data_IF_178151292897
#
_entry.id   IF_178151292897
#
_cell.length_a   1.000
_cell.length_b   1.000
_cell.length_c   1.000
_cell.angle_alpha   90.00
_cell.angle_beta   90.00
_cell.angle_gamma   90.00
#
_symmetry.space_group_name_H-M   'P 1'
#
loop_
_entity.id
_entity.type
_entity.pdbx_description
1 polymer ?
#
# COMPACT_ATOMS: atom_id res chain seq x y z
N UNK A 1 -24.62 -13.64 -12.27
CA UNK A 1 -23.93 -12.35 -12.24
C UNK A 1 -22.80 -12.28 -11.77
N UNK A 2 -21.49 -12.27 -12.53
CA UNK A 2 -19.86 -12.31 -11.89
C UNK A 2 -20.10 -10.74 -10.98
N UNK A 3 -20.01 -10.88 -9.50
CA UNK A 3 -19.83 -9.73 -8.69
C UNK A 3 -18.38 -9.54 -9.08
N UNK A 4 -18.00 -8.14 -9.48
CA UNK A 4 -17.15 -7.25 -9.93
C UNK A 4 -16.00 -7.09 -8.91
N UNK A 5 -14.95 -8.10 -9.19
CA UNK A 5 -13.81 -8.06 -8.24
C UNK A 5 -12.66 -7.05 -8.52
N UNK A 6 -12.63 -5.61 -7.64
CA UNK A 6 -11.68 -4.45 -7.89
C UNK A 6 -10.55 -4.76 -7.31
N UNK A 7 -9.56 -4.65 -7.00
CA UNK A 7 -8.46 -4.68 -6.50
C UNK A 7 -7.51 -3.73 -6.39
N UNK A 8 -6.86 -3.85 -5.57
CA UNK A 8 -6.03 -1.94 -5.21
C UNK A 8 -4.64 -2.35 -4.58
N UNK A 9 -3.55 -2.03 -4.85
CA UNK A 9 -2.28 -2.60 -4.20
C UNK A 9 -1.17 -2.02 -4.68
N UNK A 10 -0.08 -2.20 -4.18
CA UNK A 10 1.74 -1.94 -4.64
C UNK A 10 1.67 -1.05 -6.49
N UNK A 11 2.21 -0.07 -6.72
CA UNK A 11 2.47 0.08 -8.18
C UNK A 11 3.53 -0.87 -8.35
N UNK A 12 3.21 -1.40 -9.75
CA UNK A 12 4.23 -2.60 -10.16
C UNK A 12 5.64 -2.41 -10.37
N UNK A 13 5.45 -1.25 -10.97
CA UNK A 13 6.65 -0.80 -11.84
C UNK A 13 7.41 -0.24 -10.56
N UNK A 14 6.65 0.46 -9.41
CA UNK A 14 7.51 0.72 -8.17
C UNK A 14 8.53 -0.26 -7.82
N UNK A 15 7.87 -1.40 -7.14
CA UNK A 15 7.93 -2.37 -6.84
C UNK A 15 9.46 -2.89 -7.79
N UNK A 16 9.19 -3.36 -9.13
CA UNK A 16 10.33 -4.07 -9.69
C UNK A 16 11.54 -2.42 -9.77
N UNK A 17 11.50 -1.78 -9.88
CA UNK A 17 12.15 -0.67 -9.70
C UNK A 17 13.41 -0.52 -8.51
N UNK A 18 12.32 -0.38 -7.24
CA UNK A 18 13.16 -0.72 -6.28
C UNK A 18 14.20 -1.93 -6.05
N UNK A 19 13.44 -3.49 -6.30
CA UNK A 19 14.24 -4.64 -6.62
C UNK A 19 15.65 -4.24 -7.23
N UNK A 20 15.18 -3.94 -8.06
CA UNK A 20 16.15 -3.65 -9.34
C UNK A 20 17.09 -2.56 -8.87
N UNK A 21 16.89 -1.87 -8.39
CA UNK A 21 18.05 -1.29 -7.24
C UNK A 21 18.59 -1.81 -6.52
N UNK A 22 17.60 -2.57 -5.58
CA UNK A 22 18.41 -2.97 -4.15
C UNK A 22 19.38 -4.36 -5.23
N UNK A 23 19.04 -4.71 -6.34
CA UNK A 23 20.25 -5.79 -6.72
C UNK A 23 21.48 -5.28 -7.31
N UNK A 24 21.16 -3.98 -7.70
CA UNK A 24 22.32 -3.35 -8.28
C UNK A 24 23.15 -2.72 -7.15
N UNK A 25 22.91 -1.94 -5.82
CA UNK A 25 23.34 -1.76 -4.97
C UNK A 25 24.28 -3.07 -3.88
N UNK A 26 23.78 -4.09 -4.00
CA UNK A 26 24.10 -5.06 -3.29
C UNK A 26 25.19 -5.94 -3.97
N UNK A 27 25.34 -5.68 -5.22
CA UNK A 27 25.87 -6.13 -6.75
C UNK A 27 27.20 -5.00 -6.46
N UNK A 28 27.02 -4.02 -6.04
CA UNK A 28 28.32 -2.96 -6.05
C UNK A 28 29.03 -2.65 -4.65
N UNK A 29 28.01 -3.08 -3.76
CA UNK A 29 28.77 -2.84 -2.37
C UNK A 29 30.15 -3.98 -2.34
N UNK A 30 29.47 -5.29 -3.39
CA UNK A 30 30.63 -6.66 -2.60
C UNK A 30 31.65 -6.51 -4.09
N UNK A 31 31.50 -5.66 -4.95
CA UNK A 31 32.39 -5.54 -6.29
C UNK A 31 33.57 -4.49 -6.23
N UNK A 32 32.58 -3.01 -6.46
CA UNK A 32 33.11 -1.68 -6.34
C UNK A 32 33.66 -1.29 -5.23
N UNK A 33 32.84 -1.37 -4.15
CA UNK A 33 32.81 -0.85 -2.45
C UNK A 33 34.47 -1.27 -1.80
N UNK A 34 35.49 -0.70 -1.65
CA UNK A 34 36.67 -0.96 -1.01
C UNK A 34 36.67 -0.67 -0.04
N UNK A 35 36.25 -0.10 0.74
CA UNK A 35 36.34 0.68 2.33
C UNK A 35 35.14 -0.26 3.11
N UNK A 36 35.72 -0.35 4.46
CA UNK A 36 34.40 -1.49 5.17
C UNK A 36 33.43 -0.37 5.94
N UNK A 37 33.12 0.71 5.82
CA UNK A 37 31.86 1.50 6.50
C UNK A 37 31.05 1.59 5.09
N UNK A 38 31.28 2.38 3.97
CA UNK A 38 30.85 2.23 2.99
C UNK A 38 30.22 0.60 2.47
N UNK A 39 30.66 -0.31 2.23
CA UNK A 39 30.09 -1.73 2.18
C UNK A 39 28.97 -1.75 2.97
N UNK A 40 29.17 -1.35 4.41
CA UNK A 40 27.94 -1.84 5.26
C UNK A 40 27.08 -0.91 4.89
N UNK A 41 27.00 0.51 4.68
CA UNK A 41 26.26 1.67 4.63
C UNK A 41 25.27 1.02 3.28
N UNK A 42 25.99 0.90 2.16
CA UNK A 42 25.45 -0.06 0.44
C UNK A 42 24.53 -0.81 1.18
N UNK A 43 25.19 -1.84 1.59
CA UNK A 43 24.75 -3.58 1.54
C UNK A 43 23.45 -3.34 2.70
N UNK A 44 23.32 -2.41 3.82
CA UNK A 44 22.22 -2.29 3.95
C UNK A 44 21.01 -1.68 3.36
N UNK A 45 21.40 -0.16 3.01
CA UNK A 45 20.58 0.12 1.98
C UNK A 45 19.86 -1.50 0.66
N UNK A 46 20.90 -2.05 0.46
CA UNK A 46 20.69 -2.60 -0.54
C UNK A 46 19.38 -4.07 -0.08
N UNK A 47 19.99 -4.47 0.73
CA UNK A 47 18.74 -4.83 1.78
C UNK A 47 17.40 -5.02 2.45
N UNK A 48 17.49 -3.46 2.67
CA UNK A 48 16.20 -3.05 3.11
C UNK A 48 15.37 -2.48 2.13
N UNK A 49 15.84 -1.84 0.39
CA UNK A 49 15.56 -2.33 -0.56
C UNK A 49 14.93 -3.48 -1.00
N UNK A 50 15.69 -4.38 -1.24
CA UNK A 50 15.14 -5.74 -1.44
C UNK A 50 13.73 -6.42 -0.58
N UNK A 51 13.68 -6.13 0.84
CA UNK A 51 13.25 -6.44 2.23
C UNK A 51 11.76 -5.85 1.81
N UNK A 52 12.37 -4.43 1.28
CA UNK A 52 10.83 -3.49 0.99
C UNK A 52 9.85 -4.20 -0.21
N UNK A 53 10.76 -4.52 -1.45
CA UNK A 53 10.41 -5.11 -2.62
C UNK A 53 9.17 -6.09 -2.20
N UNK A 54 9.51 -7.22 -1.17
CA UNK A 54 9.25 -8.49 -0.89
C UNK A 54 8.19 -7.78 -0.03
N UNK A 55 8.30 -7.36 0.77
CA UNK A 55 7.47 -7.10 1.86
C UNK A 55 5.94 -6.37 1.17
N UNK A 56 6.19 -5.39 0.10
CA UNK A 56 4.81 -4.71 -1.16
C UNK A 56 4.29 -5.80 -1.88
N UNK A 57 5.26 -6.75 -2.06
CA UNK A 57 4.48 -7.47 -3.55
C UNK A 57 3.61 -8.58 -2.62
N UNK A 58 4.43 -9.12 -0.90
CA UNK A 58 3.59 -9.70 -0.61
C UNK A 58 1.90 -9.53 0.08
N UNK A 59 2.34 -8.01 0.23
CA UNK A 59 0.70 -7.30 0.69
C UNK A 59 -0.22 -7.36 -0.36
N UNK A 60 0.18 -7.31 -1.35
CA UNK A 60 -0.78 -7.39 -2.63
C UNK A 60 -1.77 -8.63 -3.13
N UNK A 61 -3.03 -8.25 -3.14
CA UNK A 61 -3.25 -6.49 -3.28
C UNK A 61 -4.17 -6.38 -1.79
N UNK A 62 -3.74 -5.21 -1.72
CA UNK A 62 -3.71 -4.39 -0.31
C UNK A 62 -5.10 -4.09 -0.23
N UNK A 63 -5.97 -3.99 -0.64
CA UNK A 63 -7.49 -3.52 -0.65
C UNK A 63 -8.36 -4.10 -1.77
N UNK A 64 -9.38 -4.88 -1.54
CA UNK A 64 -10.14 -5.53 -2.56
C UNK A 64 -11.92 -5.85 -2.43
N UNK A 65 -12.27 -5.02 -2.91
CA UNK A 65 -14.10 -5.28 -3.17
C UNK A 65 -14.22 -7.09 -3.58
N UNK A 66 -14.48 -7.98 -2.75
CA UNK A 66 -14.59 -9.54 -3.39
C UNK A 66 -15.94 -9.82 -2.47
N UNK A 67 -16.70 -10.77 -3.65
CA UNK A 67 -18.20 -11.08 -3.03
C UNK A 67 -18.87 -10.21 -1.80
N UNK A 68 -19.05 -8.89 -1.52
CA UNK A 68 -19.61 -7.44 -1.33
C UNK A 68 -19.22 -7.58 -0.13
N UNK A 69 -17.96 -7.91 0.32
CA UNK A 69 -16.65 -7.54 1.22
C UNK A 69 -15.46 -6.85 0.96
N UNK A 70 -15.25 -6.27 1.94
CA UNK A 70 -13.78 -5.51 1.16
C UNK A 70 -12.60 -6.44 2.70
N UNK A 71 -11.61 -6.94 1.22
CA UNK A 71 -10.37 -7.61 1.83
C UNK A 71 -9.44 -6.63 2.27
N UNK A 72 -8.89 -6.67 3.41
CA UNK A 72 -8.05 -5.65 3.32
C UNK A 72 -6.67 -6.70 3.68
N UNK A 73 -5.73 -6.85 3.19
CA UNK A 73 -4.23 -7.63 3.16
C UNK A 73 -2.91 -6.46 3.82
N UNK A 74 -2.74 -6.92 5.25
CA UNK A 74 -1.36 -6.51 5.56
C UNK A 74 -0.48 -7.44 5.48
N UNK A 75 0.63 -7.24 6.08
CA UNK A 75 2.11 -8.18 5.88
C UNK A 75 1.71 -9.70 6.29
N UNK A 76 0.80 -9.77 7.23
CA UNK A 76 1.01 -11.47 7.95
C UNK A 76 -0.54 -11.71 8.21
N UNK A 77 -1.78 -10.96 8.17
CA UNK A 77 -3.20 -11.26 8.03
C UNK A 77 -4.10 -10.54 7.43
N UNK A 78 -4.87 -11.43 6.82
CA UNK A 78 -6.03 -10.76 5.99
C UNK A 78 -6.78 -10.36 5.98
N UNK A 79 -7.94 -9.21 6.59
CA UNK A 79 -9.01 -9.24 7.32
C UNK A 79 -10.23 -8.99 6.21
N UNK A 80 -11.77 -9.86 6.01
CA UNK A 80 -12.21 -9.19 5.77
C UNK A 80 -13.47 -8.42 6.75
N UNK A 81 -13.88 -6.91 6.03
CA UNK A 81 -14.73 -6.39 6.49
C UNK A 81 -15.61 -5.59 5.47
N UNK A 82 -17.18 -6.44 6.35
CA UNK A 82 -18.57 -6.47 6.07
C UNK A 82 -18.71 -4.88 5.81
N UNK A 83 -19.90 -4.28 5.46
CA UNK A 83 -20.13 -2.99 5.37
C UNK A 83 -20.63 -2.45 7.18
N UNK A 84 -20.83 -3.51 7.99
CA UNK A 84 -21.41 -3.51 9.12
C UNK A 84 -20.39 -3.06 10.26
N UNK A 85 -18.87 -3.08 10.07
CA UNK A 85 -17.52 -3.40 10.08
C UNK A 85 -16.71 -1.92 10.02
N UNK A 86 -17.62 -1.11 8.96
CA UNK A 86 -16.99 0.19 9.04
C UNK A 86 -17.77 1.38 9.57
N UNK A 87 -17.34 2.06 10.14
CA UNK A 87 -17.44 3.20 11.19
C UNK A 87 -17.62 4.18 9.97
N UNK A 88 -16.11 4.64 9.59
CA UNK A 88 -16.35 5.66 8.69
C UNK A 88 -15.01 5.58 7.13
N UNK A 89 -15.43 6.08 6.02
CA UNK A 89 -14.23 5.89 4.78
C UNK A 89 -14.02 7.28 4.79
N UNK A 90 -12.94 7.88 4.41
CA UNK A 90 -12.81 9.56 4.86
C UNK A 90 -11.51 9.14 3.84
N UNK A 91 -10.98 10.37 3.14
CA UNK A 91 -9.75 11.10 2.98
C UNK A 91 -8.82 12.01 3.56
N UNK A 92 -7.95 11.90 4.03
CA UNK A 92 -7.30 13.01 4.92
C UNK A 92 -6.19 13.45 3.67
N UNK A 93 -5.86 14.89 3.37
CA UNK A 93 -5.22 15.43 2.89
C UNK A 93 -4.05 16.16 3.99
N UNK A 94 -2.77 16.19 3.42
CA UNK A 94 -2.10 16.96 3.67
C UNK A 94 -0.60 17.31 3.04
N UNK A 95 -0.38 18.63 3.52
CA UNK A 95 0.57 19.53 2.41
C UNK A 95 2.27 19.30 3.32
N UNK A 96 2.72 18.85 2.19
CA UNK A 96 3.91 18.30 2.94
C UNK A 96 4.81 18.85 1.76
N UNK A 97 5.94 19.75 1.72
CA UNK A 97 6.85 20.53 0.93
C UNK A 97 5.99 20.79 -0.63
N UNK A 98 5.31 21.93 -0.67
CA UNK A 98 4.75 21.88 -2.22
C UNK A 98 3.77 21.11 -2.91
N UNK A 99 3.55 19.82 -2.15
CA UNK A 99 2.80 18.62 -2.70
C UNK A 99 1.67 18.52 -1.57
N UNK A 100 0.74 18.07 -2.51
CA UNK A 100 -0.62 17.75 -1.44
C UNK A 100 -0.49 15.97 -1.89
N UNK A 101 -0.67 15.74 -0.47
CA UNK A 101 -0.87 14.17 -0.12
C UNK A 101 -1.92 13.63 0.42
N UNK A 102 -2.49 12.78 -0.15
CA UNK A 102 -3.90 12.03 0.22
C UNK A 102 -3.79 10.71 1.01
N UNK A 103 -4.71 10.52 2.06
CA UNK A 103 -4.61 9.20 2.59
C UNK A 103 -6.07 8.98 2.65
N UNK A 104 -6.26 7.45 2.29
CA UNK A 104 -7.51 6.94 2.44
C UNK A 104 -7.59 6.33 3.92
N UNK A 105 -8.49 6.69 5.23
CA UNK A 105 -8.64 6.62 6.15
C UNK A 105 -10.04 5.40 6.17
N UNK A 106 -10.07 4.35 6.94
CA UNK A 106 -11.24 3.27 7.00
C UNK A 106 -10.57 3.13 8.32
N UNK A 107 -11.98 3.91 9.23
CA UNK A 107 -12.84 3.66 10.75
C UNK A 107 -13.34 2.37 10.11
N UNK A 108 -13.15 1.55 11.50
CA UNK A 108 -13.99 0.29 11.84
C UNK A 108 -14.56 0.46 13.43
N UNK A 109 -15.75 -0.82 13.28
CA UNK A 109 -16.47 -0.90 14.55
C UNK A 109 -15.51 -0.85 15.50
N UNK A 110 -14.78 -1.90 15.41
CA UNK A 110 -13.70 -2.63 16.18
C UNK A 110 -12.71 -1.49 16.37
N UNK A 111 -12.80 -0.35 16.26
CA UNK A 111 -11.76 1.15 16.98
C UNK A 111 -10.25 0.58 16.47
N UNK A 112 -10.70 0.26 15.16
CA UNK A 112 -8.67 0.29 14.27
C UNK A 112 -8.94 1.48 12.84
N UNK A 113 -8.23 2.15 12.92
CA UNK A 113 -7.71 3.33 11.88
C UNK A 113 -6.55 1.92 11.01
N UNK A 114 -7.27 1.76 9.36
CA UNK A 114 -6.60 1.25 8.17
C UNK A 114 -6.47 3.05 7.36
N UNK A 115 -5.00 2.89 7.28
CA UNK A 115 -4.14 4.29 6.74
C UNK A 115 -3.68 3.71 5.23
N UNK A 116 -4.28 4.43 4.11
CA UNK A 116 -3.88 3.65 2.88
C UNK A 116 -3.42 5.06 2.09
N UNK A 117 -1.99 4.68 1.92
CA UNK A 117 -1.20 5.73 0.66
C UNK A 117 -1.59 5.45 -1.02
N UNK A 118 -1.66 6.10 -1.56
CA UNK A 118 -1.61 6.36 -2.87
C UNK A 118 -0.17 5.22 -3.34
N UNK A 119 0.59 4.54 -2.85
CA UNK A 119 1.45 4.02 -2.76
C UNK A 119 1.18 2.54 -2.38
N UNK A 120 0.25 2.81 -1.50
CA UNK A 120 -0.67 0.94 -0.82
C UNK A 120 -1.70 0.57 -1.96
N UNK A 121 -2.11 1.79 -2.69
CA UNK A 121 -3.17 1.23 -3.76
C UNK A 121 -3.20 1.36 -4.96
N UNK A 122 -1.93 1.98 -5.34
CA UNK A 122 -1.01 1.73 -6.78
C UNK A 122 -1.79 3.01 -7.62
N UNK A 123 -2.94 4.00 -7.16
CA UNK A 123 -3.88 4.63 -7.52
C UNK A 123 -4.47 6.09 -6.57
N UNK A 124 -4.74 7.13 -7.19
CA UNK A 124 -5.70 8.03 -6.47
C UNK A 124 -5.93 8.04 -5.47
N UNK A 125 -5.98 7.73 -4.17
CA UNK A 125 -7.05 7.53 -2.87
C UNK A 125 -8.36 8.25 -3.08
N UNK A 126 -8.41 8.91 -3.48
CA UNK A 126 -9.98 9.68 -4.34
C UNK A 126 -10.59 8.48 -4.88
N UNK A 127 -9.74 8.19 -6.25
CA UNK A 127 -10.11 7.11 -7.11
C UNK A 127 -11.01 5.97 -6.27
N UNK A 128 -9.89 5.43 -5.32
CA UNK A 128 -10.91 4.06 -4.23
C UNK A 128 -11.41 4.79 -3.64
N UNK A 129 -12.04 5.93 -3.23
CA UNK A 129 -12.80 6.36 -2.13
C UNK A 129 -14.53 5.80 -3.40
N UNK A 130 -14.26 6.90 -4.45
CA UNK A 130 -15.27 7.29 -5.29
C UNK A 130 -15.66 5.40 -5.45
N UNK A 131 -15.02 4.36 -5.57
CA UNK A 131 -15.31 3.48 -6.29
C UNK A 131 -16.20 2.23 -5.18
N UNK A 132 -15.34 2.82 -3.90
CA UNK A 132 -15.93 2.16 -2.75
C UNK A 132 -17.36 2.97 -2.23
N UNK A 133 -17.74 4.14 -2.45
CA UNK A 133 -19.11 4.95 -2.18
C UNK A 133 -20.09 4.12 -3.30
N UNK A 134 -19.65 3.80 -4.23
CA UNK A 134 -20.35 3.23 -5.76
C UNK A 134 -20.76 1.88 -5.33
N UNK A 135 -19.82 1.13 -4.67
CA UNK A 135 -20.51 -0.42 -3.92
C UNK A 135 -21.16 -0.11 -2.56
N UNK A 136 -21.42 1.34 -2.05
CA UNK A 136 -21.55 1.36 -0.95
C UNK A 136 -21.19 1.09 0.40
N UNK A 137 -19.67 1.04 0.41
CA UNK A 137 -19.33 1.01 1.32
C UNK A 137 -18.62 2.42 2.37
N UNK A 138 -18.64 3.55 1.48
CA UNK A 138 -18.94 4.95 1.71
C UNK A 138 -19.79 5.41 1.63
N UNK A 139 -20.84 5.44 2.08
CA UNK A 139 -22.17 5.89 2.05
C UNK A 139 -21.79 7.99 2.72
N UNK A 140 -21.35 8.79 1.42
CA UNK A 140 -21.36 9.78 1.87
C UNK A 140 -22.01 10.50 3.09
N UNK A 141 -21.74 11.32 3.85
CA UNK A 141 -22.59 11.69 4.36
C UNK A 141 -23.60 12.36 4.64
N UNK A 142 -24.92 12.20 4.30
CA UNK A 142 -26.14 12.94 4.05
C UNK A 142 -25.75 14.36 4.80
#
# INVERSE_FOLDING_TARGET
>A
MSAQQTSWGPPTAGLVGAAILGVFLGVSAVTLVTDVPGRILIGLAAVGLLLFAVMSWRARPKLAIDDGALIYRGWWRQRELTKADIALIRITEFRRIGRKVRLLEIDTTDDRLLVLSRWDLGTDPLHVLDALTETGFAPGRA
#
